data_IF_050720815843
#
_entry.id   IF_050720815843
#
_cell.length_a   1.000
_cell.length_b   1.000
_cell.length_c   1.000
_cell.angle_alpha   90.00
_cell.angle_beta   90.00
_cell.angle_gamma   90.00
#
_symmetry.space_group_name_H-M   'P 1'
#
loop_
_entity.id
_entity.type
_entity.pdbx_description
1 polymer ?
#
# COMPACT_ATOMS: atom_id res chain seq x y z
N UNK A 1 17.85 7.67 -7.98
CA UNK A 1 16.13 7.41 -7.62
C UNK A 1 16.15 7.76 -9.37
N UNK A 2 16.45 9.54 -9.46
CA UNK A 2 16.20 10.01 -11.42
C UNK A 2 16.95 8.51 -12.27
N UNK A 3 18.38 8.39 -12.07
CA UNK A 3 18.90 7.49 -12.99
C UNK A 3 18.73 5.82 -13.21
N UNK A 4 17.67 5.52 -12.39
CA UNK A 4 17.34 4.58 -12.42
C UNK A 4 15.85 4.11 -12.95
N UNK A 5 14.86 5.12 -12.91
CA UNK A 5 13.66 5.11 -13.61
C UNK A 5 13.85 5.48 -14.79
N UNK A 6 15.06 6.35 -15.16
CA UNK A 6 14.98 7.30 -16.47
C UNK A 6 15.86 6.11 -17.13
N UNK A 7 16.36 4.91 -17.04
CA UNK A 7 17.48 3.57 -17.11
C UNK A 7 16.10 2.81 -17.97
N UNK A 8 14.80 2.99 -17.14
CA UNK A 8 13.43 2.46 -17.32
C UNK A 8 12.64 2.84 -18.14
N UNK A 9 12.71 3.96 -18.15
CA UNK A 9 11.85 4.91 -19.24
C UNK A 9 11.69 5.76 -20.42
N UNK A 10 13.01 5.63 -20.89
CA UNK A 10 13.83 5.69 -22.09
C UNK A 10 13.43 4.27 -22.88
N UNK A 11 13.99 3.79 -22.48
CA UNK A 11 13.79 2.34 -23.47
C UNK A 11 12.21 2.29 -23.63
N UNK A 12 11.34 2.13 -22.24
CA UNK A 12 9.93 1.84 -22.19
C UNK A 12 8.89 2.99 -23.31
N UNK A 13 9.43 4.49 -23.02
CA UNK A 13 9.10 5.27 -24.24
C UNK A 13 8.90 5.22 -25.81
N UNK A 14 10.16 4.63 -25.39
CA UNK A 14 10.74 4.41 -27.32
C UNK A 14 10.23 3.09 -27.80
N UNK A 15 10.20 1.95 -26.81
CA UNK A 15 9.15 1.11 -27.18
C UNK A 15 7.98 1.24 -27.65
N UNK A 16 7.29 2.04 -26.56
CA UNK A 16 5.69 2.53 -26.63
C UNK A 16 5.23 3.51 -28.00
N UNK A 17 6.14 4.10 -28.03
CA UNK A 17 6.23 5.05 -29.57
C UNK A 17 5.76 4.18 -30.77
N UNK A 18 6.60 3.08 -30.33
CA UNK A 18 6.79 1.89 -31.91
C UNK A 18 5.40 0.74 -31.52
N UNK A 19 4.67 1.09 -30.85
CA UNK A 19 3.26 0.06 -30.62
C UNK A 19 3.79 -0.86 -29.67
N UNK A 20 4.71 -1.44 -29.19
CA UNK A 20 5.48 -2.38 -28.69
C UNK A 20 4.95 -2.55 -27.15
N UNK A 21 4.62 -3.38 -26.35
CA UNK A 21 4.29 -3.43 -24.78
C UNK A 21 5.03 -4.84 -24.22
N UNK A 22 5.58 -4.11 -22.77
CA UNK A 22 5.67 -5.68 -22.53
C UNK A 22 4.78 -6.32 -21.19
N UNK A 23 4.75 -7.25 -20.88
CA UNK A 23 3.58 -7.78 -19.85
C UNK A 23 4.67 -8.21 -18.63
N UNK A 24 3.85 -7.05 -17.73
CA UNK A 24 4.20 -7.18 -16.00
C UNK A 24 3.33 -8.37 -15.69
N UNK A 25 3.80 -9.55 -15.32
CA UNK A 25 3.25 -10.89 -14.92
C UNK A 25 2.67 -10.49 -13.16
N UNK A 26 3.39 -9.19 -12.45
CA UNK A 26 2.44 -9.25 -11.49
C UNK A 26 1.81 -7.65 -10.90
N UNK A 27 1.42 -7.28 -12.27
CA UNK A 27 0.48 -6.38 -12.23
C UNK A 27 -0.69 -6.12 -11.60
N UNK A 28 -1.21 -7.14 -11.01
CA UNK A 28 -2.61 -7.27 -10.28
C UNK A 28 -2.00 -7.13 -8.72
N UNK A 29 -0.95 -7.55 -8.56
CA UNK A 29 -0.53 -7.68 -7.15
C UNK A 29 -0.20 -5.73 -6.81
N UNK A 30 0.81 -5.63 -7.52
CA UNK A 30 1.54 -4.29 -7.80
C UNK A 30 0.29 -3.29 -7.46
N UNK A 31 -0.78 -3.38 -8.29
CA UNK A 31 -1.78 -2.59 -7.87
C UNK A 31 -2.55 -2.88 -6.64
N UNK A 32 -2.15 -4.28 -5.99
CA UNK A 32 -2.84 -4.63 -4.94
C UNK A 32 -1.95 -3.60 -3.25
N UNK A 33 -0.55 -3.94 -3.77
CA UNK A 33 0.42 -3.91 -2.67
C UNK A 33 0.91 -3.06 -2.38
N UNK A 34 0.89 -2.26 -3.48
CA UNK A 34 2.08 -0.76 -3.79
C UNK A 34 0.79 0.10 -4.20
N UNK A 35 -0.53 0.64 -3.73
CA UNK A 35 -1.48 1.23 -3.90
C UNK A 35 -1.23 2.59 -4.34
N UNK A 36 -0.28 3.25 -3.73
CA UNK A 36 -0.22 4.47 -3.72
C UNK A 36 0.97 4.82 -4.27
N UNK A 37 2.10 4.13 -5.08
CA UNK A 37 2.85 4.12 -6.47
C UNK A 37 2.61 3.61 -7.32
N UNK A 38 1.47 2.69 -7.58
CA UNK A 38 1.00 2.60 -8.89
C UNK A 38 -0.08 4.02 -9.23
N UNK A 39 -0.88 4.58 -8.08
CA UNK A 39 -1.40 5.84 -8.44
C UNK A 39 -0.56 6.93 -8.80
N UNK A 40 0.33 7.02 -7.82
CA UNK A 40 1.78 8.07 -8.62
C UNK A 40 2.36 7.66 -9.89
N UNK A 41 2.42 6.47 -10.20
CA UNK A 41 2.79 6.29 -11.69
C UNK A 41 1.38 6.22 -12.51
N UNK A 42 0.66 6.07 -12.13
CA UNK A 42 -0.98 6.93 -13.12
C UNK A 42 -0.57 7.83 -13.27
N UNK A 43 -0.55 8.94 -12.50
CA UNK A 43 -0.31 10.19 -13.07
C UNK A 43 0.51 11.09 -13.23
N UNK A 44 1.73 9.90 -13.36
CA UNK A 44 3.24 10.60 -14.19
C UNK A 44 2.68 9.86 -15.41
N UNK A 45 1.81 8.80 -15.93
CA UNK A 45 1.34 8.46 -17.11
C UNK A 45 0.81 9.37 -18.00
N UNK A 46 -0.46 10.08 -16.76
CA UNK A 46 -1.08 11.27 -17.72
C UNK A 46 -0.31 12.28 -18.16
N UNK A 47 1.02 12.55 -17.31
CA UNK A 47 1.62 13.53 -18.21
C UNK A 47 2.64 13.45 -18.83
N UNK A 48 3.00 12.23 -19.30
CA UNK A 48 3.41 11.26 -20.74
C UNK A 48 2.56 11.77 -21.66
N UNK A 49 1.79 11.03 -21.41
CA UNK A 49 0.73 10.76 -22.52
C UNK A 49 -0.03 12.18 -23.22
N UNK A 50 -0.22 13.51 -22.44
CA UNK A 50 0.10 14.58 -22.66
C UNK A 50 0.94 15.56 -23.56
N UNK A 51 2.08 14.91 -22.90
CA UNK A 51 3.24 15.83 -23.39
C UNK A 51 3.65 14.88 -24.72
N UNK A 52 3.75 14.00 -24.72
CA UNK A 52 4.34 13.10 -25.99
C UNK A 52 3.46 12.13 -26.71
N UNK A 53 2.14 11.96 -26.22
CA UNK A 53 1.30 11.52 -26.70
C UNK A 53 0.95 9.70 -26.98
N UNK A 54 2.38 9.63 -25.79
CA UNK A 54 2.44 7.79 -25.36
C UNK A 54 1.35 7.25 -24.23
N UNK A 55 0.91 6.03 -24.80
CA UNK A 55 -0.08 6.02 -23.50
C UNK A 55 1.22 4.33 -23.19
N UNK A 56 0.55 4.51 -21.86
CA UNK A 56 1.36 3.83 -21.11
C UNK A 56 0.37 2.56 -20.47
N UNK A 57 0.50 1.71 -20.78
CA UNK A 57 -0.82 0.16 -20.47
C UNK A 57 -0.56 0.01 -19.03
N UNK A 58 -1.47 -0.78 -18.22
CA UNK A 58 -1.25 -1.29 -16.45
C UNK A 58 0.48 -2.33 -16.43
N UNK A 59 0.83 -2.67 -17.29
CA UNK A 59 1.92 -3.42 -17.05
C UNK A 59 3.18 -2.52 -16.72
N UNK A 60 3.36 -1.33 -17.96
CA UNK A 60 4.14 -0.56 -18.01
C UNK A 60 3.82 0.63 -16.81
N UNK A 61 2.96 0.92 -16.28
CA UNK A 61 2.46 1.68 -15.12
C UNK A 61 2.85 0.56 -13.96
N UNK A 62 2.63 -0.84 -13.98
CA UNK A 62 3.48 -1.34 -12.82
C UNK A 62 4.80 -1.14 -12.67
N UNK A 63 5.74 -1.49 -13.60
CA UNK A 63 6.89 -1.57 -13.58
C UNK A 63 7.35 0.05 -12.89
N UNK A 64 6.94 1.27 -13.73
CA UNK A 64 7.03 2.41 -12.99
C UNK A 64 6.64 2.73 -11.45
N UNK A 65 5.47 1.89 -10.79
CA UNK A 65 5.80 2.00 -9.73
C UNK A 65 6.45 1.14 -8.99
N UNK A 66 6.94 0.26 -9.29
CA UNK A 66 7.93 -0.61 -8.96
C UNK A 66 9.37 0.37 -8.68
N UNK A 67 9.54 1.00 -9.46
CA UNK A 67 10.40 2.25 -9.05
C UNK A 67 10.19 3.00 -7.74
N UNK A 68 9.07 3.96 -8.22
CA UNK A 68 8.68 4.72 -7.07
C UNK A 68 8.57 4.05 -5.90
N UNK A 69 8.28 2.72 -5.80
CA UNK A 69 8.70 2.59 -4.07
C UNK A 69 9.36 1.94 -3.44
N UNK A 70 10.29 1.49 -4.68
CA UNK A 70 12.28 1.33 -4.06
C UNK A 70 12.57 2.52 -3.66
N UNK A 71 11.77 3.63 -4.25
CA UNK A 71 12.31 4.79 -3.82
C UNK A 71 11.02 5.37 -2.26
N UNK A 72 10.51 4.99 -2.10
CA UNK A 72 9.50 5.69 -1.13
C UNK A 72 10.27 4.70 0.06
N UNK A 73 10.70 2.95 -0.15
CA UNK A 73 11.02 2.93 0.74
C UNK A 73 12.54 3.16 1.67
N UNK A 74 13.14 3.86 0.98
CA UNK A 74 14.41 4.41 1.29
C UNK A 74 14.62 5.69 2.12
N UNK A 75 13.87 6.19 2.81
CA UNK A 75 13.16 7.02 3.67
C UNK A 75 12.46 6.59 5.03
N UNK A 76 12.22 4.83 5.04
CA UNK A 76 11.90 4.21 5.83
C UNK A 76 13.33 4.20 7.14
N UNK A 77 12.33 4.29 8.63
CA UNK A 77 13.73 3.87 9.57
C UNK A 77 14.05 2.53 9.70
N UNK A 78 15.55 2.50 9.62
CA UNK A 78 16.28 1.34 9.50
C UNK A 78 16.10 0.49 10.68
N UNK A 79 15.64 -0.68 11.12
CA UNK A 79 15.65 -1.53 12.30
C UNK A 79 16.63 -1.93 12.56
N UNK A 80 17.15 -1.83 13.85
CA UNK A 80 18.30 -1.74 14.22
C UNK A 80 17.80 -3.71 14.94
N UNK A 81 18.97 -4.78 14.48
CA UNK A 81 18.53 -6.30 14.74
C UNK A 81 19.82 -6.49 15.44
N UNK A 82 19.77 -7.32 16.53
CA UNK A 82 20.85 -8.13 17.39
C UNK A 82 20.18 -9.45 17.05
N UNK A 83 21.26 -10.28 16.42
CA UNK A 83 21.67 -11.42 16.14
C UNK A 83 22.01 -12.95 17.07
N UNK A 84 21.40 -13.44 17.36
CA UNK A 84 21.32 -14.20 18.85
C UNK A 84 21.63 -15.74 18.00
N UNK A 85 22.93 -16.23 17.69
CA UNK A 85 23.22 -17.91 17.16
C UNK A 85 23.55 -18.88 18.65
N UNK A 86 23.02 -19.73 18.79
CA UNK A 86 23.57 -21.08 19.03
C UNK A 86 24.58 -22.29 18.65
N UNK A 87 24.53 -21.52 17.45
CA UNK A 87 25.36 -22.37 16.63
C UNK A 87 26.78 -21.74 16.44
N UNK A 88 28.09 -22.66 16.40
CA UNK A 88 29.13 -21.53 16.02
C UNK A 88 29.52 -20.75 14.88
N UNK A 89 30.88 -19.59 14.98
CA UNK A 89 31.11 -18.57 13.98
C UNK A 89 30.06 -18.35 12.44
N UNK A 90 30.71 -19.71 11.78
CA UNK A 90 30.38 -19.82 10.76
C UNK A 90 28.76 -19.90 10.24
N UNK A 91 27.66 -20.58 10.87
CA UNK A 91 26.56 -20.23 10.28
C UNK A 91 25.85 -19.01 10.84
N UNK A 92 26.93 -18.31 12.30
CA UNK A 92 26.00 -17.30 12.27
C UNK A 92 26.17 -16.31 11.35
N UNK A 93 27.93 -16.11 10.69
CA UNK A 93 28.10 -15.12 9.57
C UNK A 93 27.00 -15.56 8.10
N UNK A 94 26.86 -17.11 7.85
CA UNK A 94 25.87 -17.10 6.87
C UNK A 94 24.58 -16.71 6.89
N UNK A 95 24.15 -16.42 8.36
CA UNK A 95 22.94 -15.83 8.46
C UNK A 95 22.81 -14.51 8.51
N UNK A 96 23.62 -14.12 9.09
CA UNK A 96 24.34 -12.23 8.95
C UNK A 96 24.12 -11.66 7.59
N UNK A 97 24.76 -12.88 6.79
CA UNK A 97 25.29 -11.84 5.41
C UNK A 97 24.40 -12.18 4.76
N UNK A 98 22.86 -13.11 4.36
CA UNK A 98 21.35 -13.47 4.36
C UNK A 98 20.77 -12.37 4.36
N UNK A 99 20.45 -11.92 5.69
CA UNK A 99 20.17 -11.00 6.25
C UNK A 99 20.17 -9.58 5.86
N UNK A 100 21.66 -9.77 5.57
CA UNK A 100 22.18 -8.17 4.96
C UNK A 100 22.04 -7.85 3.45
N UNK A 101 22.03 -9.07 2.81
CA UNK A 101 21.51 -9.23 1.28
C UNK A 101 20.36 -9.20 1.09
N UNK A 102 19.17 -9.85 1.90
CA UNK A 102 17.66 -9.37 1.80
C UNK A 102 17.16 -8.74 2.01
N UNK A 103 17.58 -7.86 3.28
CA UNK A 103 17.30 -6.60 3.99
C UNK A 103 17.90 -5.39 3.74
N UNK A 104 19.17 -5.00 2.92
CA UNK A 104 20.00 -4.43 3.04
C UNK A 104 19.69 -2.46 3.50
N UNK A 105 18.65 -2.18 3.08
CA UNK A 105 17.93 -1.02 3.29
C UNK A 105 16.99 -1.05 4.04
N UNK A 106 16.64 -1.80 5.23
CA UNK A 106 15.79 -2.35 5.89
C UNK A 106 16.33 -2.66 7.73
N UNK A 107 16.94 -3.33 7.49
CA UNK A 107 17.58 -3.99 8.87
C UNK A 107 19.33 -3.33 9.05
N UNK A 108 19.56 -3.14 10.23
CA UNK A 108 20.93 -2.91 10.41
C UNK A 108 21.28 -3.96 11.82
N UNK A 109 22.11 -5.00 11.42
CA UNK A 109 22.69 -6.01 12.53
C UNK A 109 23.76 -4.99 13.19
N UNK A 110 23.32 -4.66 14.71
CA UNK A 110 24.07 -3.99 15.26
C UNK A 110 25.20 -5.23 15.82
N UNK A 111 25.00 -5.93 16.33
CA UNK A 111 25.85 -7.34 16.60
C UNK A 111 25.18 -8.38 16.71
N UNK A 112 26.01 -9.32 16.36
CA UNK A 112 26.01 -10.72 16.48
C UNK A 112 26.36 -11.58 18.08
N UNK A 113 25.63 -12.34 18.68
CA UNK A 113 25.72 -12.57 20.01
C UNK A 113 25.68 -14.04 20.24
N UNK A 114 25.89 -14.53 21.40
CA UNK A 114 25.07 -15.89 22.19
C UNK A 114 24.34 -15.50 22.96
N UNK A 115 23.41 -16.61 22.98
CA UNK A 115 22.70 -16.69 24.30
C UNK A 115 22.54 -16.27 25.38
N UNK A 116 24.25 -16.45 25.76
CA UNK A 116 24.61 -16.11 27.27
C UNK A 116 24.69 -14.73 27.02
N UNK A 117 25.48 -13.97 26.18
CA UNK A 117 25.91 -12.55 26.14
C UNK A 117 24.22 -11.67 25.71
N UNK A 118 23.54 -11.92 25.18
CA UNK A 118 21.86 -11.65 25.36
C UNK A 118 21.57 -11.52 26.32
N UNK A 119 21.37 -12.15 27.16
CA UNK A 119 20.80 -12.11 28.36
C UNK A 119 21.70 -11.27 29.76
N UNK A 120 22.78 -11.21 29.62
CA UNK A 120 24.07 -10.60 30.20
C UNK A 120 23.93 -8.92 30.22
N UNK A 121 23.22 -8.42 29.20
CA UNK A 121 23.49 -7.06 28.82
C UNK A 121 22.37 -6.98 28.30
N UNK A 122 21.42 -4.93 28.30
CA UNK A 122 20.25 -5.31 27.87
C UNK A 122 20.31 -4.93 26.62
N UNK A 123 18.97 -5.17 25.72
CA UNK A 123 19.04 -5.20 24.52
C UNK A 123 18.34 -4.00 24.51
N UNK A 124 18.77 -3.19 23.59
CA UNK A 124 18.46 -1.73 23.05
C UNK A 124 17.99 -1.70 21.57
N UNK A 125 18.25 -3.04 21.45
CA UNK A 125 17.82 -3.27 19.20
C UNK A 125 16.66 -3.27 19.49
N UNK A 126 15.81 -2.74 18.08
CA UNK A 126 14.14 -3.01 17.56
C UNK A 126 13.88 -4.61 17.72
N UNK A 127 14.73 -5.17 17.52
CA UNK A 127 14.45 -6.44 17.51
C UNK A 127 15.43 -7.71 17.48
N UNK A 128 15.24 -8.81 18.17
CA UNK A 128 16.17 -9.47 18.36
C UNK A 128 15.71 -10.88 16.96
N UNK A 129 16.81 -11.49 15.97
CA UNK A 129 16.78 -12.71 15.49
C UNK A 129 17.63 -13.69 15.84
N UNK A 130 17.08 -14.72 16.33
CA UNK A 130 17.45 -16.03 16.72
C UNK A 130 17.42 -17.33 16.21
N UNK A 131 18.56 -18.31 16.33
CA UNK A 131 18.05 -19.33 15.92
C UNK A 131 17.63 -20.64 16.71
N UNK A 132 17.58 -20.15 17.90
CA UNK A 132 16.66 -20.70 18.77
C UNK A 132 15.64 -20.53 19.97
N UNK A 133 14.66 -21.24 20.12
CA UNK A 133 13.50 -20.35 21.33
C UNK A 133 14.34 -19.34 22.10
N UNK A 134 14.46 -18.23 22.80
CA UNK A 134 14.55 -17.67 24.42
C UNK A 134 13.85 -16.55 24.91
N UNK A 135 13.76 -16.92 25.70
CA UNK A 135 12.90 -15.62 26.62
C UNK A 135 13.99 -14.45 27.21
N UNK A 136 13.15 -13.05 26.41
CA UNK A 136 14.03 -12.07 26.60
C UNK A 136 12.93 -11.43 26.64
N UNK A 137 12.64 -10.27 27.88
CA UNK A 137 11.53 -9.54 28.60
C UNK A 137 11.61 -8.06 27.33
N UNK A 138 10.30 -7.60 26.81
CA UNK A 138 10.36 -6.40 26.44
C UNK A 138 10.59 -6.40 25.16
N UNK A 139 11.23 -7.22 24.40
CA UNK A 139 11.80 -7.00 22.95
C UNK A 139 11.11 -7.61 22.21
N UNK A 140 10.86 -7.59 20.94
CA UNK A 140 10.38 -8.64 19.89
C UNK A 140 11.44 -9.71 19.60
N UNK A 141 10.94 -10.95 19.51
CA UNK A 141 11.65 -12.28 18.72
C UNK A 141 10.95 -12.91 17.50
N UNK A 142 12.47 -13.17 16.81
CA UNK A 142 11.42 -13.83 15.65
C UNK A 142 12.84 -14.96 15.59
N UNK A 143 12.13 -16.29 15.74
CA UNK A 143 12.71 -17.91 15.78
C UNK A 143 12.84 -18.05 14.12
N UNK A 144 14.41 -18.59 13.65
CA UNK A 144 14.20 -18.34 12.21
C UNK A 144 15.90 -19.83 12.11
N UNK A 145 15.07 -20.28 10.83
CA UNK A 145 16.40 -20.96 10.67
C UNK A 145 17.40 -20.71 10.26
N UNK A 146 18.56 -21.04 10.66
CA UNK A 146 20.57 -20.51 10.30
C UNK A 146 20.58 -20.62 8.63
N UNK A 147 19.65 -20.72 8.13
CA UNK A 147 19.56 -20.94 6.54
C UNK A 147 18.40 -19.56 5.79
N UNK A 148 17.91 -19.06 7.13
CA UNK A 148 17.17 -18.08 6.57
C UNK A 148 15.98 -18.49 5.61
N UNK A 149 15.24 -19.30 5.79
CA UNK A 149 14.13 -19.98 4.82
C UNK A 149 13.08 -18.85 4.21
N UNK A 150 12.07 -19.16 3.40
CA UNK A 150 10.70 -18.34 3.36
C UNK A 150 10.08 -18.43 4.38
N UNK A 151 10.00 -18.74 5.17
CA UNK A 151 9.27 -18.70 6.81
C UNK A 151 9.65 -17.68 7.57
N UNK A 152 11.07 -17.83 7.65
CA UNK A 152 11.87 -16.74 8.54
C UNK A 152 12.05 -15.52 7.67
N UNK A 153 11.79 -15.24 6.39
CA UNK A 153 11.82 -14.05 5.28
C UNK A 153 10.64 -13.72 5.62
N UNK A 154 9.27 -14.50 5.73
CA UNK A 154 7.81 -13.71 5.90
C UNK A 154 7.90 -13.46 7.38
N UNK A 155 8.63 -14.15 8.46
CA UNK A 155 8.64 -13.77 9.98
C UNK A 155 9.31 -12.17 10.00
N UNK A 156 10.06 -11.62 9.67
CA UNK A 156 10.83 -11.11 9.61
C UNK A 156 10.33 -9.34 8.50
N UNK A 157 9.45 -9.82 7.28
CA UNK A 157 9.33 -8.94 6.69
C UNK A 157 7.86 -8.19 7.47
N UNK A 158 7.08 -9.25 8.79
CA UNK A 158 5.79 -8.79 9.13
C UNK A 158 6.22 -7.73 10.56
N UNK A 159 7.20 -7.91 10.78
CA UNK A 159 8.14 -7.18 11.64
C UNK A 159 8.45 -5.92 11.40
N UNK A 160 9.43 -6.06 10.04
CA UNK A 160 9.76 -4.87 9.72
C UNK A 160 8.55 -3.91 8.93
N UNK A 161 7.49 -4.37 8.56
CA UNK A 161 6.51 -3.77 8.86
C UNK A 161 5.51 -3.01 9.43
N UNK A 162 5.44 -3.75 10.49
CA UNK A 162 5.00 -3.21 11.81
C UNK A 162 5.76 -2.37 12.71
N UNK A 163 7.16 -2.46 12.09
CA UNK A 163 8.33 -1.27 12.74
C UNK A 163 8.26 -0.30 11.68
N UNK A 164 8.08 0.08 10.78
CA UNK A 164 8.08 0.75 9.89
C UNK A 164 6.55 1.92 10.11
N UNK A 165 5.68 1.57 10.34
CA UNK A 165 4.23 1.80 10.27
C UNK A 165 3.58 2.15 11.62
N UNK A 166 4.48 1.08 12.59
CA UNK A 166 3.63 1.19 14.03
C UNK A 166 2.73 -0.12 13.55
N UNK A 167 1.87 -0.34 14.39
CA UNK A 167 0.41 -1.13 14.43
C UNK A 167 0.05 0.51 13.30
N UNK A 168 -0.25 0.39 12.39
CA UNK A 168 -0.75 1.88 11.58
C UNK A 168 -2.28 1.75 12.22
N UNK A 169 -2.03 2.65 12.67
CA UNK A 169 -3.24 3.07 13.57
C UNK A 169 -4.74 3.61 12.68
N UNK A 170 -5.70 2.74 13.30
CA UNK A 170 -6.79 3.88 12.63
C UNK A 170 -7.14 5.34 12.50
N UNK A 171 -6.11 5.67 13.25
CA UNK A 171 -7.08 7.17 13.42
C UNK A 171 -6.84 8.44 12.73
N UNK A 172 -5.56 8.24 11.53
CA UNK A 172 -4.81 8.85 10.56
C UNK A 172 -6.15 8.73 9.33
N UNK A 173 -6.25 7.43 9.14
CA UNK A 173 -7.09 7.23 8.13
C UNK A 173 -8.73 7.58 8.35
N UNK A 174 -8.93 7.30 9.33
CA UNK A 174 -10.53 7.49 10.05
C UNK A 174 -10.18 8.95 10.21
N UNK A 175 -9.35 10.01 10.60
CA UNK A 175 -9.84 11.71 10.36
C UNK A 175 -10.50 11.49 8.56
N UNK A 176 -10.21 10.97 8.03
CA UNK A 176 -10.51 11.10 6.60
C UNK A 176 -12.17 10.73 6.10
N UNK A 177 -12.27 10.08 7.20
CA UNK A 177 -13.75 9.21 7.01
C UNK A 177 -15.01 10.10 7.81
N UNK A 178 -15.63 10.29 6.69
CA UNK A 178 -17.36 11.19 7.50
C UNK A 178 -18.56 9.90 7.62
N UNK A 179 -19.12 10.08 8.15
CA UNK A 179 -20.67 8.99 7.83
C UNK A 179 -21.33 9.44 6.70
N UNK A 180 -21.87 10.88 6.87
CA UNK A 180 -22.38 11.47 5.66
C UNK A 180 -21.71 11.18 4.06
N UNK A 181 -20.61 10.64 3.93
CA UNK A 181 -19.90 10.29 2.56
C UNK A 181 -20.08 8.98 2.47
N UNK A 182 -20.42 7.94 3.22
CA UNK A 182 -20.90 6.69 3.00
C UNK A 182 -22.25 6.30 2.54
N UNK A 183 -22.12 5.48 1.83
CA UNK A 183 -23.69 5.42 1.25
C UNK A 183 -23.60 3.69 0.68
N UNK A 184 -24.78 3.28 1.03
CA UNK A 184 -25.58 2.12 1.02
C UNK A 184 -26.23 1.72 0.12
N UNK A 185 -26.10 0.60 -1.18
CA UNK A 185 -26.88 0.56 -2.43
C UNK A 185 -27.68 -0.76 -2.44
N UNK A 186 -28.98 -0.75 -3.06
CA UNK A 186 -29.46 -2.61 -3.54
C UNK A 186 -30.03 -2.22 -4.66
N UNK A 187 -29.76 -0.87 -5.06
CA UNK A 187 -30.26 -0.75 -7.07
C UNK A 187 -29.23 -0.62 -7.65
N UNK A 188 -29.56 -1.10 -9.14
CA UNK A 188 -28.31 -1.40 -10.49
C UNK A 188 -27.90 0.10 -10.20
N UNK A 189 -26.58 0.13 -10.57
CA UNK A 189 -26.05 1.58 -10.53
C UNK A 189 -24.38 0.95 -11.69
N UNK A 190 -24.12 2.10 -12.40
CA UNK A 190 -22.90 2.14 -13.11
C UNK A 190 -21.73 2.24 -12.59
N UNK A 191 -20.81 2.29 -13.04
CA UNK A 191 -19.15 3.15 -11.98
C UNK A 191 -19.29 4.30 -12.61
N UNK A 192 -19.81 4.94 -13.86
CA UNK A 192 -19.58 6.36 -13.63
C UNK A 192 -20.75 7.28 -12.90
N UNK A 193 -22.15 6.64 -12.32
CA UNK A 193 -22.57 6.96 -11.75
C UNK A 193 -22.72 7.04 -10.13
N UNK A 194 -21.82 5.86 -9.77
CA UNK A 194 -21.45 5.67 -8.31
C UNK A 194 -20.21 6.99 -8.40
N UNK A 195 -18.90 7.01 -9.66
CA UNK A 195 -18.29 8.04 -9.06
C UNK A 195 -19.15 9.86 -9.03
N UNK A 196 -20.04 9.96 -10.45
CA UNK A 196 -20.47 11.11 -10.30
C UNK A 196 -21.05 11.32 -8.98
N UNK A 197 -21.92 10.94 -8.15
CA UNK A 197 -22.62 10.60 -6.91
C UNK A 197 -21.34 10.94 -5.70
N UNK A 198 -20.63 10.28 -5.53
CA UNK A 198 -19.52 10.59 -4.45
C UNK A 198 -19.03 11.70 -4.79
N UNK A 199 -18.86 12.04 -5.91
CA UNK A 199 -18.08 13.38 -5.83
C UNK A 199 -19.07 14.92 -6.13
N UNK A 200 -20.11 14.59 -6.53
CA UNK A 200 -21.46 15.99 -6.51
C UNK A 200 -21.86 16.17 -5.00
N UNK A 201 -22.04 14.90 -3.63
CA UNK A 201 -21.58 15.17 -2.53
C UNK A 201 -20.51 16.07 -2.15
N UNK A 202 -19.37 15.41 -2.19
CA UNK A 202 -17.86 16.25 -1.80
C UNK A 202 -18.10 17.24 -2.27
N UNK A 203 -18.87 17.64 -3.50
CA UNK A 203 -18.67 19.25 -4.21
C UNK A 203 -19.36 19.98 -3.43
N UNK A 204 -20.80 19.54 -3.50
CA UNK A 204 -21.86 20.32 -2.49
C UNK A 204 -21.44 20.72 -1.00
N UNK A 205 -20.51 20.02 -0.34
CA UNK A 205 -20.22 20.41 0.68
C UNK A 205 -18.68 20.86 1.04
N UNK A 206 -17.79 21.46 -0.41
CA UNK A 206 -16.85 22.06 -0.58
C UNK A 206 -15.72 21.25 -0.31
N UNK A 207 -15.59 20.09 -0.29
CA UNK A 207 -14.30 19.27 -0.32
C UNK A 207 -13.89 19.44 -1.31
N UNK A 208 -14.20 19.58 -2.20
CA UNK A 208 -13.52 19.36 -3.93
C UNK A 208 -14.28 20.78 -4.90
N UNK A 209 -13.54 20.50 -5.90
CA UNK A 209 -13.94 21.79 -7.10
C UNK A 209 -14.53 21.48 -8.13
N UNK A 210 -15.50 22.19 -9.12
CA UNK A 210 -16.14 21.87 -10.24
C UNK A 210 -15.27 21.19 -10.85
N UNK A 211 -16.05 19.99 -12.01
CA UNK A 211 -14.90 19.32 -13.21
C UNK A 211 -14.58 17.57 -12.43
N UNK A 212 -14.49 17.48 -10.60
CA UNK A 212 -14.10 17.19 -10.02
C UNK A 212 -14.54 15.43 -10.95
N UNK A 213 -15.78 15.04 -11.17
CA UNK A 213 -16.12 13.89 -10.93
C UNK A 213 -15.74 13.38 -12.64
N UNK A 214 -15.59 14.40 -13.58
CA UNK A 214 -15.57 14.46 -15.07
C UNK A 214 -14.14 13.71 -14.89
N UNK A 215 -13.15 14.46 -14.19
CA UNK A 215 -11.66 14.26 -14.31
C UNK A 215 -11.41 12.94 -13.61
N UNK A 216 -11.79 12.75 -12.86
CA UNK A 216 -11.80 11.13 -12.25
C UNK A 216 -12.82 10.09 -12.76
N UNK A 217 -13.58 10.31 -13.76
CA UNK A 217 -14.15 9.34 -14.29
C UNK A 217 -13.20 8.64 -15.81
N UNK A 218 -12.94 10.08 -16.66
CA UNK A 218 -11.68 10.13 -17.56
C UNK A 218 -10.14 9.41 -16.52
N UNK A 219 -9.66 9.69 -15.55
CA UNK A 219 -8.61 8.93 -15.23
C UNK A 219 -8.87 7.50 -15.26
N UNK A 220 -10.12 7.47 -14.42
CA UNK A 220 -10.57 5.53 -14.47
C UNK A 220 -10.82 4.84 -15.49
N UNK A 221 -10.91 5.31 -16.83
CA UNK A 221 -11.25 4.97 -17.95
C UNK A 221 -9.32 4.69 -18.53
N UNK A 222 -8.14 5.77 -18.45
CA UNK A 222 -7.23 5.59 -18.57
C UNK A 222 -6.79 3.85 -18.05
N UNK A 223 -7.10 4.07 -16.27
CA UNK A 223 -6.63 2.49 -15.68
C UNK A 223 -7.45 2.59 -14.77
N UNK A 224 -7.80 1.39 -14.55
CA UNK A 224 -9.00 0.71 -13.44
C UNK A 224 -7.91 0.71 -12.56
N UNK A 225 -9.09 1.01 -11.43
CA UNK A 225 -8.27 1.15 -10.14
C UNK A 225 -9.21 -0.18 -9.24
N UNK A 226 -9.88 -1.17 -9.68
CA UNK A 226 -10.28 -2.25 -9.29
C UNK A 226 -9.46 -3.46 -9.17
N UNK A 227 -9.53 -3.80 -7.37
CA UNK A 227 -8.46 -4.79 -6.79
C UNK A 227 -9.88 -5.73 -5.94
N UNK A 228 -9.87 -6.87 -6.82
CA UNK A 228 -10.95 -7.91 -5.88
C UNK A 228 -12.62 -7.28 -6.28
N UNK A 229 -12.87 -7.05 -4.90
CA UNK A 229 -14.05 -6.94 -4.90
C UNK A 229 -14.11 -4.73 -4.73
N UNK A 230 -13.20 -4.48 -4.36
CA UNK A 230 -12.67 -3.09 -4.68
C UNK A 230 -12.49 -1.75 -5.81
N UNK A 231 -12.68 -0.69 -5.73
CA UNK A 231 -12.40 -0.19 -6.19
C UNK A 231 -11.69 0.93 -5.68
N UNK A 232 -10.89 1.89 -6.13
CA UNK A 232 -10.18 3.13 -5.61
C UNK A 232 -9.81 4.69 -6.25
N UNK A 233 -11.09 4.92 -7.20
CA UNK A 233 -10.98 5.65 -8.17
C UNK A 233 -10.42 7.08 -6.85
N UNK A 234 -9.73 8.19 -7.68
CA UNK A 234 -9.34 9.34 -6.66
C UNK A 234 -9.15 10.55 -7.86
N UNK A 235 -9.00 11.67 -6.58
CA UNK A 235 -9.17 12.87 -7.23
C UNK A 235 -7.79 13.56 -7.97
N UNK A 236 -7.67 14.10 -8.80
CA UNK A 236 -6.61 14.64 -9.29
C UNK A 236 -6.42 15.82 -7.93
N UNK A 237 -5.35 16.00 -7.54
CA UNK A 237 -5.14 16.80 -6.46
C UNK A 237 -5.39 18.54 -6.80
N UNK A 238 -5.27 19.07 -7.43
CA UNK A 238 -5.86 20.18 -7.85
C UNK A 238 -7.30 20.48 -7.95
N UNK A 239 -7.86 19.64 -7.49
CA UNK A 239 -9.62 19.82 -7.82
C UNK A 239 -10.00 19.09 -6.04
N UNK A 240 -8.86 19.39 -5.25
CA UNK A 240 -9.18 18.86 -4.08
C UNK A 240 -9.18 19.77 -3.16
N UNK A 241 -10.10 20.68 -2.61
CA UNK A 241 -9.82 21.45 -1.28
C UNK A 241 -9.38 21.19 0.48
N UNK A 242 -10.20 19.68 0.42
CA UNK A 242 -9.84 19.37 1.77
C UNK A 242 -9.56 17.94 1.44
N UNK A 243 -8.64 17.18 2.66
CA UNK A 243 -9.04 15.57 2.44
C UNK A 243 -10.42 14.79 2.43
N UNK A 244 -10.58 13.71 1.99
CA UNK A 244 -11.84 13.16 2.04
C UNK A 244 -11.84 12.06 1.63
N UNK A 245 -12.22 10.89 2.62
CA UNK A 245 -12.40 10.00 1.58
C UNK A 245 -14.08 9.09 1.55
N UNK A 246 -15.24 9.51 0.81
CA UNK A 246 -16.18 8.65 0.38
C UNK A 246 -16.41 7.66 0.20
N UNK A 247 -17.38 6.65 0.46
CA UNK A 247 -17.74 4.94 0.40
C UNK A 247 -18.40 4.80 -0.15
N UNK A 248 -18.72 4.29 -1.33
CA UNK A 248 -19.84 3.55 -1.66
C UNK A 248 -19.87 2.19 -1.39
N UNK A 249 -20.77 1.22 -0.91
CA UNK A 249 -21.80 -0.08 -1.18
C UNK A 249 -22.21 -0.57 -1.45
N UNK A 250 -22.22 -1.39 -2.63
CA UNK A 250 -23.63 -1.87 -3.19
C UNK A 250 -23.54 -3.58 -2.82
N UNK A 251 -24.54 -3.71 -2.91
CA UNK A 251 -25.24 -5.13 -2.26
C UNK A 251 -24.80 -5.86 -3.76
N UNK A 252 -25.71 -5.61 -4.57
CA UNK A 252 -25.52 -5.99 -6.26
C UNK A 252 -24.58 -6.10 -7.02
N UNK A 253 -23.50 -6.00 -6.36
CA UNK A 253 -21.78 -5.47 -7.48
C UNK A 253 -22.48 -4.82 -8.75
N UNK A 254 -21.34 -4.00 -8.86
CA UNK A 254 -21.11 -3.02 -9.67
C UNK A 254 -19.85 -3.21 -10.79
N UNK A 255 -20.13 -3.27 -12.07
CA UNK A 255 -19.42 -3.59 -13.52
C UNK A 255 -18.15 -2.87 -13.27
N UNK A 256 -16.76 -2.93 -13.23
CA UNK A 256 -15.27 -2.34 -13.04
C UNK A 256 -14.95 -2.37 -14.38
N UNK A 257 -15.11 -2.30 -15.82
CA UNK A 257 -14.37 -2.69 -16.54
C UNK A 257 -14.59 -3.97 -16.62
N UNK A 258 -13.29 -4.88 -16.48
CA UNK A 258 -13.20 -6.44 -16.52
C UNK A 258 -13.11 -7.18 -14.97
N UNK A 259 -14.30 -6.05 -13.84
CA UNK A 259 -14.08 -6.46 -12.75
C UNK A 259 -15.19 -6.55 -11.99
N UNK A 260 -15.89 -7.51 -11.39
CA UNK A 260 -17.10 -6.87 -10.32
C UNK A 260 -16.39 -6.27 -9.32
N UNK A 261 -17.08 -5.11 -8.34
CA UNK A 261 -16.60 -4.21 -7.36
C UNK A 261 -18.05 -4.11 -6.64
N UNK A 262 -18.01 -4.20 -5.26
CA UNK A 262 -18.82 -4.19 -4.46
C UNK A 262 -18.80 -2.32 -3.09
N UNK A 263 -17.52 -2.41 -3.17
CA UNK A 263 -16.94 -1.57 -2.14
C UNK A 263 -16.20 -0.55 -2.95
N UNK A 264 -16.58 0.95 -3.24
CA UNK A 264 -16.00 1.95 -3.72
C UNK A 264 -15.03 3.08 -2.57
N UNK A 265 -14.25 2.95 -3.04
CA UNK A 265 -13.15 4.36 -1.66
C UNK A 265 -12.95 5.13 -2.33
N UNK A 266 -13.61 6.26 -3.18
CA UNK A 266 -12.92 7.73 -3.23
C UNK A 266 -12.47 8.33 -2.90
N UNK A 267 -11.10 8.17 -3.25
CA UNK A 267 -9.91 9.10 -2.43
C UNK A 267 -9.96 10.41 -3.04
N UNK A 268 -10.65 11.59 -2.27
CA UNK A 268 -9.84 13.06 -2.35
C UNK A 268 -8.88 13.51 -1.39
N UNK A 269 -7.49 13.48 -2.07
CA UNK A 269 -6.23 13.77 -1.17
C UNK A 269 -5.75 15.05 -1.57
N UNK A 270 -5.22 16.28 -1.01
CA UNK A 270 -4.05 16.98 -1.02
C UNK A 270 -2.76 17.20 -0.48
N UNK A 271 -1.98 18.28 -0.18
CA UNK A 271 -0.92 18.07 0.32
C UNK A 271 -1.00 18.04 1.86
N UNK A 272 -2.25 18.50 1.97
CA UNK A 272 -1.98 18.18 3.82
C UNK A 272 -2.30 17.07 4.90
N UNK A 273 -2.11 16.16 4.01
CA UNK A 273 -1.99 14.76 4.57
C UNK A 273 -0.52 14.10 4.53
N UNK A 274 0.38 15.19 4.27
CA UNK A 274 1.83 15.03 3.75
C UNK A 274 2.32 14.44 5.32
N UNK A 275 1.89 14.62 6.18
CA UNK A 275 2.94 14.07 7.35
C UNK A 275 2.64 12.99 8.24
N UNK A 276 1.10 12.14 7.22
CA UNK A 276 0.16 11.37 7.47
C UNK A 276 0.04 10.08 6.83
N UNK A 277 1.09 10.26 5.37
CA UNK A 277 0.59 9.84 4.61
C UNK A 277 0.74 8.17 4.25
N UNK A 278 2.34 8.00 4.90
CA UNK A 278 2.76 6.46 5.00
C UNK A 278 1.60 5.70 5.81
N UNK A 279 1.05 6.57 7.25
CA UNK A 279 0.14 5.80 8.34
C UNK A 279 -1.47 5.71 7.41
N UNK A 280 -1.68 6.58 6.92
CA UNK A 280 -3.12 6.27 5.77
C UNK A 280 -2.92 5.47 5.24
N UNK A 281 -2.00 5.41 4.00
CA UNK A 281 -1.87 4.02 2.84
C UNK A 281 -1.12 2.99 3.61
N UNK A 282 -0.48 2.80 4.60
CA UNK A 282 -0.50 1.86 5.17
C UNK A 282 -1.21 0.82 5.69
N UNK A 283 -2.48 1.36 7.12
CA UNK A 283 -3.67 1.11 7.31
C UNK A 283 -4.85 0.73 6.08
N UNK A 284 -4.96 1.76 4.87
CA UNK A 284 -5.54 1.52 3.70
C UNK A 284 -5.43 -0.17 3.18
N UNK A 285 -3.67 -0.26 2.72
CA UNK A 285 -2.97 -1.64 2.41
C UNK A 285 -4.09 -2.83 3.05
N UNK A 286 -4.10 -2.35 4.42
CA UNK A 286 -4.57 -3.79 5.17
C UNK A 286 -5.67 -4.07 5.22
N UNK A 287 -6.54 -2.74 5.25
CA UNK A 287 -8.15 -3.20 4.52
C UNK A 287 -8.24 -3.76 3.00
N UNK A 288 -7.41 -3.60 2.60
CA UNK A 288 -7.47 -3.76 0.78
C UNK A 288 -6.96 -5.19 1.02
N UNK A 289 -6.14 -5.62 2.10
CA UNK A 289 -5.69 -7.45 1.78
C UNK A 289 -6.79 -8.14 3.02
N UNK A 290 -7.58 -7.44 3.55
CA UNK A 290 -8.37 -8.42 5.12
C UNK A 290 -9.71 -8.58 3.76
N UNK A 291 -9.73 -9.83 3.32
CA UNK A 291 -10.58 -10.38 2.46
C UNK A 291 -11.60 -10.66 3.64
N UNK A 292 -11.76 -11.07 4.87
CA UNK A 292 -12.39 -11.15 6.07
C UNK A 292 -13.46 -9.79 6.06
N UNK A 293 -12.55 -9.03 6.56
CA UNK A 293 -13.31 -7.90 6.46
C UNK A 293 -13.63 -6.86 5.68
N UNK A 294 -13.58 -6.93 4.48
CA UNK A 294 -13.97 -6.48 3.18
C UNK A 294 -15.35 -6.78 2.93
N UNK A 295 -15.44 -8.39 3.25
CA UNK A 295 -16.16 -9.12 2.97
C UNK A 295 -17.71 -8.71 4.13
N UNK A 296 -16.84 -8.89 5.22
CA UNK A 296 -18.10 -8.10 6.35
C UNK A 296 -18.17 -6.36 5.84
N UNK A 297 -17.63 -5.66 5.74
CA UNK A 297 -18.02 -4.83 5.28
C UNK A 297 -18.65 -4.15 3.99
N UNK A 298 -18.72 -5.54 2.59
CA UNK A 298 -20.05 -5.27 1.99
C UNK A 298 -21.37 -6.05 1.99
N UNK A 299 -21.55 -6.75 2.85
CA UNK A 299 -22.83 -7.45 3.78
C UNK A 299 -22.91 -6.46 4.60
N UNK A 300 -22.97 -4.66 4.76
CA UNK A 300 -23.26 -4.32 6.21
C UNK A 300 -24.63 -3.35 5.52
N UNK A 301 -25.29 -3.34 6.33
CA UNK A 301 -26.52 -2.72 6.14
C UNK A 301 -26.87 -1.37 7.26
N UNK A 302 -25.65 -1.20 7.39
CA UNK A 302 -25.74 0.38 8.43
C UNK A 302 -24.63 0.97 8.23
N UNK A 303 -24.07 2.15 8.02
CA UNK A 303 -22.77 3.38 8.28
C UNK A 303 -22.05 3.29 9.77
N UNK A 304 -22.73 2.94 10.52
CA UNK A 304 -22.49 2.74 12.02
C UNK A 304 -21.64 1.47 11.63
N UNK A 305 -21.85 0.67 11.39
CA UNK A 305 -21.30 -0.71 11.35
C UNK A 305 -20.22 -0.96 10.51
N UNK A 306 -20.48 0.05 9.58
CA UNK A 306 -19.18 0.13 8.27
C UNK A 306 -18.27 0.91 8.85
N UNK A 307 -18.30 2.07 9.84
CA UNK A 307 -17.65 2.58 10.49
C UNK A 307 -16.56 1.90 11.24
N UNK A 308 -17.33 1.11 12.23
CA UNK A 308 -16.82 0.25 12.99
C UNK A 308 -15.70 -0.94 12.83
N UNK A 309 -16.23 -1.34 11.84
CA UNK A 309 -15.69 -2.62 10.89
C UNK A 309 -14.11 -1.80 10.55
N UNK A 310 -14.01 -0.65 9.94
CA UNK A 310 -13.02 -0.19 9.39
C UNK A 310 -12.27 0.74 10.41
N UNK A 311 -12.72 0.87 11.85
CA UNK A 311 -11.82 0.88 13.19
C UNK A 311 -10.63 0.10 13.41
N UNK A 312 -11.56 -1.43 13.51
CA UNK A 312 -11.28 -2.70 13.84
C UNK A 312 -9.88 -3.44 13.50
N UNK A 313 -9.83 -3.39 12.44
CA UNK A 313 -8.36 -3.40 11.81
C UNK A 313 -7.96 -4.42 12.02
N UNK A 314 -7.83 -5.71 11.29
CA UNK A 314 -7.91 -6.88 12.21
C UNK A 314 -8.40 -7.89 13.25
N UNK A 315 -9.71 -8.61 13.76
CA UNK A 315 -9.43 -9.47 14.91
C UNK A 315 -8.79 -10.67 14.91
#
# INVERSE_FOLDING_TARGET
>A
MIKNLTVHLIPALKRLSLGLTIRNPYTSKIKKYFTRAYNEAVDLGIKIKNAYGIFLNDDELAYIALHIEAFNKRNNKVMTVALVCSTGLGTARLLEQRIKKQFSNQIKISRVVSVQEIKEKPVSEDLVISTINIKLPNVPLIVVSPFLDENGIRKINGVISKFNNGKAKPEAFMSLINPKYIFLNDKKITRNRVIKKLTDALYKDGFVRTGIGQAAIKREEMASTAINIVAVPHAPIRYVNKPVIAIYIDKKKIEWQDKMVKIVFFLALNQEIKPHIEEIYSYFDNILEDKKLLKRISESNSVEKVIALLREGEC
#
